data_IF_229638113705
#
_entry.id   IF_229638113705
#
_cell.length_a   1.000
_cell.length_b   1.000
_cell.length_c   1.000
_cell.angle_alpha   90.00
_cell.angle_beta   90.00
_cell.angle_gamma   90.00
#
_symmetry.space_group_name_H-M   'P 1'
#
loop_
_entity.id
_entity.type
_entity.pdbx_description
1 polymer ?
#
# COMPACT_ATOMS: atom_id res chain seq x y z
N UNK A 1 -8.45 44.23 -48.76
CA UNK A 1 -9.38 45.45 -49.60
C UNK A 1 -10.09 43.73 -50.70
N UNK A 2 -11.44 43.74 -50.53
CA UNK A 2 -12.50 44.38 -49.84
C UNK A 2 -13.54 43.19 -50.86
N UNK A 3 -14.28 42.29 -50.39
CA UNK A 3 -15.75 41.72 -50.44
C UNK A 3 -15.86 40.68 -51.77
N UNK A 4 -15.57 39.07 -51.19
CA UNK A 4 -17.44 38.63 -51.26
C UNK A 4 -18.47 38.92 -52.63
N UNK A 5 -18.49 38.06 -53.01
CA UNK A 5 -20.00 37.79 -53.48
C UNK A 5 -20.12 36.48 -53.43
N UNK A 6 -21.29 35.42 -52.76
CA UNK A 6 -21.89 34.45 -53.29
C UNK A 6 -23.56 34.95 -54.13
N UNK A 7 -23.54 33.81 -54.66
CA UNK A 7 -25.32 33.51 -55.43
C UNK A 7 -25.21 32.33 -56.16
N UNK A 8 -26.15 31.19 -55.79
CA UNK A 8 -27.17 30.15 -56.13
C UNK A 8 -27.62 30.26 -58.02
N UNK A 9 -28.79 29.21 -58.17
CA UNK A 9 -29.32 28.55 -57.50
C UNK A 9 -29.68 26.93 -58.21
N UNK A 10 -30.95 26.29 -57.14
CA UNK A 10 -32.01 25.30 -58.17
C UNK A 10 -32.47 24.06 -57.91
N UNK A 11 -33.08 23.95 -56.69
CA UNK A 11 -34.56 22.79 -56.38
C UNK A 11 -34.20 21.69 -56.61
N UNK A 12 -35.42 20.74 -56.24
CA UNK A 12 -35.66 19.67 -55.28
C UNK A 12 -36.09 18.67 -55.87
N UNK A 13 -36.07 17.64 -54.96
CA UNK A 13 -36.85 16.30 -55.23
C UNK A 13 -37.60 15.52 -53.48
N UNK A 14 -38.72 15.31 -53.81
CA UNK A 14 -39.50 14.90 -52.27
C UNK A 14 -40.33 13.43 -52.98
N UNK A 15 -40.17 12.39 -51.88
CA UNK A 15 -41.32 11.53 -52.50
C UNK A 15 -40.43 10.49 -50.85
N UNK A 16 -40.91 10.34 -49.90
CA UNK A 16 -41.88 9.32 -49.30
C UNK A 16 -41.81 8.43 -48.87
N UNK A 17 -41.93 7.54 -47.77
CA UNK A 17 -41.63 6.47 -46.88
C UNK A 17 -43.59 5.80 -47.68
N UNK A 18 -43.51 4.44 -47.59
CA UNK A 18 -43.86 3.92 -46.14
C UNK A 18 -43.17 2.61 -45.50
N UNK A 19 -43.30 2.01 -44.71
CA UNK A 19 -43.13 0.67 -44.06
C UNK A 19 -44.19 -0.70 -43.91
N UNK A 20 -43.05 -1.79 -44.09
CA UNK A 20 -44.15 -2.76 -43.65
C UNK A 20 -43.66 -3.77 -42.37
N UNK A 21 -44.27 -3.64 -41.38
CA UNK A 21 -45.14 -4.81 -40.39
C UNK A 21 -46.00 -6.06 -41.04
N UNK A 22 -45.83 -7.12 -41.12
CA UNK A 22 -47.11 -8.10 -41.39
C UNK A 22 -46.89 -9.01 -40.16
N UNK A 23 -48.16 -9.13 -39.35
CA UNK A 23 -48.90 -10.44 -38.64
C UNK A 23 -49.61 -11.39 -39.08
N UNK A 24 -50.06 -12.33 -38.91
CA UNK A 24 -51.17 -13.37 -39.46
C UNK A 24 -51.45 -14.19 -40.52
N UNK A 25 -51.65 -15.18 -40.39
CA UNK A 25 -52.70 -16.15 -40.01
C UNK A 25 -52.45 -17.68 -39.77
N UNK A 26 -53.07 -18.37 -38.84
CA UNK A 26 -53.19 -19.47 -38.81
C UNK A 26 -53.74 -20.08 -40.01
N UNK A 27 -53.75 -21.45 -40.66
CA UNK A 27 -55.08 -22.52 -41.23
C UNK A 27 -54.58 -24.01 -41.08
N UNK A 28 -55.05 -24.50 -39.93
CA UNK A 28 -55.34 -26.00 -40.24
C UNK A 28 -55.75 -26.56 -41.51
N UNK A 29 -54.77 -28.08 -41.69
CA UNK A 29 -55.56 -29.69 -42.00
C UNK A 29 -55.03 -31.00 -42.04
N UNK A 30 -55.54 -31.60 -41.36
CA UNK A 30 -55.65 -33.04 -41.11
C UNK A 30 -54.47 -34.16 -41.35
N UNK A 31 -54.46 -34.46 -39.99
CA UNK A 31 -53.87 -36.15 -39.98
C UNK A 31 -54.79 -37.11 -41.09
N UNK A 32 -53.40 -38.33 -41.33
CA UNK A 32 -54.16 -39.58 -40.67
C UNK A 32 -53.72 -40.39 -39.75
N UNK A 33 -54.07 -41.24 -39.05
CA UNK A 33 -53.75 -41.86 -37.81
C UNK A 33 -52.94 -43.49 -38.42
N UNK A 34 -52.32 -44.09 -38.30
CA UNK A 34 -51.85 -44.97 -38.05
C UNK A 34 -51.22 -45.69 -37.37
N UNK A 35 -52.11 -46.60 -36.45
CA UNK A 35 -51.64 -47.14 -34.78
C UNK A 35 -50.66 -48.27 -35.10
N UNK A 36 -49.19 -48.48 -34.74
CA UNK A 36 -48.83 -49.57 -34.47
C UNK A 36 -48.12 -49.97 -32.66
N UNK A 37 -49.31 -50.54 -32.30
CA UNK A 37 -48.82 -51.27 -30.80
C UNK A 37 -47.82 -51.81 -30.97
N UNK A 38 -46.74 -51.97 -30.03
CA UNK A 38 -45.40 -52.78 -29.86
C UNK A 38 -45.37 -52.96 -28.31
N UNK A 39 -45.49 -53.75 -27.83
CA UNK A 39 -45.50 -53.96 -26.25
C UNK A 39 -44.17 -54.17 -25.70
N UNK A 40 -43.76 -53.67 -24.83
CA UNK A 40 -42.80 -54.02 -23.66
C UNK A 40 -42.05 -55.31 -23.41
N UNK A 41 -41.05 -55.42 -23.46
CA UNK A 41 -39.70 -55.82 -23.32
C UNK A 41 -38.35 -55.25 -22.47
N UNK A 42 -38.21 -55.40 -21.46
CA UNK A 42 -37.23 -55.15 -20.08
C UNK A 42 -35.65 -54.54 -21.03
N UNK A 43 -35.52 -53.43 -20.52
CA UNK A 43 -33.44 -53.04 -20.03
C UNK A 43 -34.02 -52.14 -18.80
N UNK A 44 -33.67 -52.91 -18.22
CA UNK A 44 -33.00 -52.69 -16.75
C UNK A 44 -31.17 -51.87 -17.27
N UNK A 45 -31.18 -50.57 -17.47
CA UNK A 45 -30.39 -49.80 -17.24
C UNK A 45 -29.69 -49.42 -15.72
N UNK A 46 -28.69 -50.62 -15.06
CA UNK A 46 -28.29 -49.46 -14.48
C UNK A 46 -27.21 -48.79 -14.31
N UNK A 47 -27.27 -47.31 -14.34
CA UNK A 47 -26.68 -47.04 -14.57
C UNK A 47 -25.87 -46.19 -12.92
N UNK A 48 -24.65 -47.10 -12.75
CA UNK A 48 -23.69 -46.48 -11.85
C UNK A 48 -23.05 -45.31 -11.52
N UNK A 49 -24.24 -44.14 -11.54
CA UNK A 49 -23.11 -43.14 -10.89
C UNK A 49 -22.29 -43.30 -9.87
N UNK A 50 -20.74 -43.18 -10.40
CA UNK A 50 -19.75 -43.39 -9.87
C UNK A 50 -19.61 -41.63 -9.20
N UNK A 51 -20.18 -40.92 -8.09
CA UNK A 51 -19.88 -39.97 -7.72
C UNK A 51 -17.79 -40.27 -7.02
N UNK A 52 -17.26 -39.59 -7.88
CA UNK A 52 -16.03 -39.60 -7.61
C UNK A 52 -15.66 -38.22 -6.47
N UNK A 53 -16.43 -38.23 -5.25
CA UNK A 53 -16.40 -37.23 -4.24
C UNK A 53 -14.74 -37.16 -4.37
N UNK A 54 -14.08 -36.71 -5.09
CA UNK A 54 -12.75 -35.85 -4.39
C UNK A 54 -13.09 -35.22 -3.30
N UNK A 55 -12.60 -35.91 -2.35
CA UNK A 55 -12.26 -35.42 -0.95
C UNK A 55 -11.30 -34.49 -1.24
N UNK A 56 -11.26 -33.42 -1.19
CA UNK A 56 -10.42 -32.53 -0.61
C UNK A 56 -9.28 -33.17 0.52
N UNK A 57 -7.86 -33.00 0.10
CA UNK A 57 -7.10 -33.22 1.21
C UNK A 57 -7.53 -32.33 2.50
N UNK A 58 -7.85 -33.33 3.39
CA UNK A 58 -8.65 -32.36 4.94
C UNK A 58 -6.78 -31.85 5.26
N UNK A 59 -6.49 -30.86 4.85
CA UNK A 59 -5.69 -29.76 5.24
C UNK A 59 -5.55 -29.81 6.98
N UNK A 60 -4.47 -31.08 7.39
CA UNK A 60 -4.29 -31.01 8.65
C UNK A 60 -3.98 -29.51 9.23
N UNK A 61 -5.10 -29.10 9.96
CA UNK A 61 -4.40 -27.57 10.67
C UNK A 61 -4.50 -28.09 12.18
N UNK A 62 -3.30 -27.18 12.79
CA UNK A 62 -2.88 -27.03 14.55
C UNK A 62 -3.70 -26.02 14.98
N UNK A 63 -3.90 -26.45 15.83
CA UNK A 63 -4.40 -25.37 16.84
C UNK A 63 -3.06 -25.01 17.93
N UNK A 64 -2.62 -23.99 17.80
CA UNK A 64 -1.76 -23.28 18.77
C UNK A 64 -2.30 -23.35 19.99
N UNK A 65 -1.36 -22.57 20.93
CA UNK A 65 -1.44 -22.75 22.63
C UNK A 65 -2.22 -21.66 22.73
N UNK A 66 -2.69 -20.68 22.14
CA UNK A 66 -4.03 -19.75 22.67
C UNK A 66 -4.82 -19.72 22.11
N UNK A 67 -5.42 -20.68 21.18
CA UNK A 67 -6.02 -21.21 20.75
C UNK A 67 -6.35 -21.02 19.43
N UNK A 68 -5.33 -20.53 18.69
CA UNK A 68 -5.74 -20.23 17.32
C UNK A 68 -5.62 -21.16 16.62
N UNK A 69 -6.12 -21.34 15.15
CA UNK A 69 -6.21 -22.47 14.51
C UNK A 69 -5.11 -22.27 12.98
N UNK A 70 -4.43 -22.16 12.87
CA UNK A 70 -3.54 -22.35 11.85
C UNK A 70 -3.50 -23.49 10.66
N UNK A 71 -2.74 -23.62 9.44
CA UNK A 71 -2.29 -24.20 8.78
C UNK A 71 -1.25 -25.15 8.59
N UNK A 72 -0.15 -24.42 9.32
CA UNK A 72 0.96 -25.23 9.60
C UNK A 72 1.47 -24.84 11.38
N UNK A 73 2.36 -25.65 12.05
CA UNK A 73 2.78 -25.42 13.26
C UNK A 73 3.52 -24.13 13.52
N UNK A 74 4.14 -24.02 12.09
CA UNK A 74 5.36 -22.94 12.17
C UNK A 74 4.75 -21.55 12.24
N UNK A 75 3.85 -21.48 12.22
CA UNK A 75 2.48 -20.08 12.51
C UNK A 75 2.23 -19.85 13.48
N UNK A 76 2.83 -20.91 14.86
CA UNK A 76 2.18 -20.50 16.03
C UNK A 76 3.63 -19.98 16.87
N UNK A 77 4.72 -19.93 16.25
CA UNK A 77 6.19 -19.22 16.50
C UNK A 77 5.51 -18.01 16.54
N UNK A 78 5.02 -17.20 15.47
CA UNK A 78 4.79 -15.83 15.38
C UNK A 78 3.68 -15.22 16.23
N UNK A 79 3.04 -16.16 17.05
CA UNK A 79 1.99 -15.44 18.10
C UNK A 79 3.19 -15.08 19.11
N UNK A 80 3.82 -15.31 20.15
CA UNK A 80 4.71 -14.88 21.28
C UNK A 80 5.57 -13.63 20.37
N UNK A 81 5.78 -14.30 19.45
CA UNK A 81 6.86 -12.77 18.39
C UNK A 81 5.98 -11.79 18.31
N UNK A 82 4.81 -11.77 18.29
CA UNK A 82 3.98 -10.82 17.84
C UNK A 82 3.47 -9.82 19.15
N UNK A 83 3.99 -10.92 20.36
CA UNK A 83 3.28 -10.16 22.12
C UNK A 83 4.63 -9.72 22.23
N UNK A 84 5.85 -10.08 21.98
CA UNK A 84 7.21 -9.72 21.81
C UNK A 84 7.21 -8.17 21.13
N UNK A 85 6.54 -7.94 20.01
CA UNK A 85 6.93 -6.72 19.10
C UNK A 85 6.47 -5.86 19.70
N UNK A 86 4.65 -6.25 19.70
CA UNK A 86 4.26 -4.61 20.55
C UNK A 86 4.72 -4.77 22.16
N UNK A 87 5.08 -5.35 22.90
CA UNK A 87 5.25 -4.96 24.57
C UNK A 87 6.74 -4.21 24.41
N UNK A 88 8.17 -4.91 23.11
CA UNK A 88 9.19 -3.94 23.40
C UNK A 88 9.71 -2.98 22.19
N UNK A 89 8.87 -3.22 21.32
CA UNK A 89 9.25 -2.20 20.36
C UNK A 89 7.78 -1.27 19.70
N UNK A 90 6.66 -1.76 19.21
CA UNK A 90 5.77 -1.17 18.80
C UNK A 90 4.36 -0.64 19.90
N UNK A 91 4.75 -1.13 21.05
CA UNK A 91 3.73 -0.20 22.47
C UNK A 91 2.28 -0.16 21.74
N UNK A 92 1.99 -1.23 21.33
CA UNK A 92 0.90 -1.11 21.04
C UNK A 92 0.02 0.12 20.35
N UNK A 93 0.89 0.51 19.39
CA UNK A 93 0.13 2.32 18.91
C UNK A 93 1.07 2.69 17.63
N UNK A 94 0.36 3.30 16.68
CA UNK A 94 0.60 3.58 15.65
C UNK A 94 1.48 4.90 15.77
N UNK A 95 2.96 4.65 16.34
CA UNK A 95 3.51 5.74 16.18
C UNK A 95 5.13 5.76 15.58
N UNK A 96 6.57 5.60 16.14
CA UNK A 96 7.56 6.23 14.93
C UNK A 96 7.84 4.77 14.74
N UNK A 97 8.12 4.03 15.82
CA UNK A 97 8.95 2.07 15.68
C UNK A 97 7.86 1.56 14.56
N UNK A 98 6.45 2.05 14.63
CA UNK A 98 5.24 1.32 13.76
C UNK A 98 5.48 1.72 12.67
N UNK A 99 6.18 2.82 12.27
CA UNK A 99 6.15 3.70 10.56
C UNK A 99 7.34 2.99 10.33
N UNK A 100 8.56 3.41 11.26
CA UNK A 100 9.64 2.53 10.99
C UNK A 100 9.75 1.12 10.40
N UNK A 101 9.41 0.13 11.44
CA UNK A 101 8.82 -1.06 10.69
C UNK A 101 8.15 -1.41 9.62
N UNK A 102 6.77 -0.48 9.20
CA UNK A 102 6.64 -0.51 7.75
C UNK A 102 7.16 0.18 6.75
N UNK A 103 8.61 1.04 7.18
CA UNK A 103 9.11 1.59 5.93
C UNK A 103 10.25 0.07 5.61
N UNK A 104 10.64 -0.45 6.67
CA UNK A 104 11.83 -1.52 6.24
C UNK A 104 11.24 -2.28 5.74
N UNK A 105 10.23 -2.50 5.61
CA UNK A 105 9.02 -3.84 4.80
C UNK A 105 9.61 -3.65 3.45
N UNK A 106 9.40 -2.26 2.98
CA UNK A 106 9.38 -1.91 1.88
C UNK A 106 11.18 -1.39 1.18
N UNK A 107 12.18 -1.22 1.90
CA UNK A 107 13.54 -1.38 1.87
C UNK A 107 13.85 -2.73 1.62
N UNK A 108 13.53 -3.72 2.98
CA UNK A 108 14.24 -4.91 2.27
C UNK A 108 13.31 -5.70 0.97
N UNK A 109 12.06 -5.50 0.64
CA UNK A 109 11.47 -5.91 -0.46
C UNK A 109 11.16 -5.82 -1.59
N UNK A 110 12.31 -4.26 -1.88
CA UNK A 110 11.89 -3.93 -3.10
C UNK A 110 13.60 -3.50 -3.65
N UNK A 111 14.20 -4.36 -2.86
CA UNK A 111 16.23 -4.65 -2.85
C UNK A 111 15.73 -5.73 -4.01
N UNK A 112 15.58 -5.96 -4.90
CA UNK A 112 15.50 -7.23 -5.74
C UNK A 112 15.75 -6.11 -7.85
N UNK A 113 16.14 -7.12 -8.27
CA UNK A 113 15.83 -6.45 -10.03
C UNK A 113 16.22 -7.74 -11.27
N UNK A 114 14.95 -7.82 -11.67
CA UNK A 114 14.59 -8.72 -12.66
C UNK A 114 15.18 -8.37 -13.88
N UNK A 115 16.02 -7.48 -14.17
CA UNK A 115 16.97 -6.91 -15.40
C UNK A 115 18.24 -7.04 -14.71
N UNK A 116 18.68 -7.60 -13.58
CA UNK A 116 20.19 -7.50 -13.37
C UNK A 116 20.48 -8.72 -12.34
N UNK A 117 19.11 -9.45 -12.35
CA UNK A 117 19.58 -10.41 -12.08
C UNK A 117 19.63 -10.83 -10.14
N UNK A 118 19.60 -12.22 -9.55
CA UNK A 118 19.66 -12.73 -8.65
C UNK A 118 20.93 -11.77 -7.43
N UNK A 119 22.04 -11.68 -8.72
CA UNK A 119 23.30 -10.79 -7.65
C UNK A 119 22.89 -9.64 -6.80
N UNK A 120 21.76 -8.64 -7.73
CA UNK A 120 21.67 -7.12 -7.07
C UNK A 120 20.82 -7.34 -5.84
N UNK A 121 19.93 -8.46 -5.37
CA UNK A 121 19.47 -8.21 -4.26
C UNK A 121 18.35 -9.40 -3.95
N UNK A 122 17.57 -10.18 -3.03
CA UNK A 122 17.35 -10.95 -3.19
C UNK A 122 15.69 -11.05 -2.62
N UNK A 123 15.35 -9.12 -2.88
CA UNK A 123 13.74 -9.06 -2.14
C UNK A 123 13.29 -9.25 -0.83
N UNK A 124 12.66 -9.54 -0.54
CA UNK A 124 11.96 -9.80 1.00
C UNK A 124 12.45 -10.97 1.79
N UNK A 125 14.56 -10.46 1.61
CA UNK A 125 14.61 -11.65 2.34
C UNK A 125 15.74 -11.17 3.97
N UNK A 126 15.27 -10.32 4.40
CA UNK A 126 15.97 -10.07 4.95
C UNK A 126 17.49 -9.42 5.12
N UNK A 127 18.01 -9.00 3.90
CA UNK A 127 18.87 -9.16 3.81
C UNK A 127 19.51 -7.36 4.73
N UNK A 128 18.45 -6.71 4.77
CA UNK A 128 18.64 -5.53 5.84
C UNK A 128 19.76 -5.93 7.31
N UNK A 129 18.83 -6.94 7.76
CA UNK A 129 19.37 -7.62 9.56
C UNK A 129 20.03 -8.54 9.16
N UNK A 130 20.60 -8.80 8.05
CA UNK A 130 21.66 -10.10 7.65
C UNK A 130 22.99 -9.11 7.66
N UNK A 131 22.95 -8.35 6.58
CA UNK A 131 23.88 -7.18 6.60
C UNK A 131 23.82 -5.73 7.00
N UNK A 132 23.46 -5.29 8.25
CA UNK A 132 23.32 -4.13 8.96
C UNK A 132 24.43 -3.10 8.62
N UNK A 133 26.15 -3.53 8.31
CA UNK A 133 26.85 -2.22 7.71
C UNK A 133 26.56 -2.27 5.94
N UNK A 134 25.84 -2.79 5.30
CA UNK A 134 25.95 -2.30 3.94
C UNK A 134 24.78 -1.66 3.65
N UNK A 135 23.67 -2.38 3.28
CA UNK A 135 22.15 -1.30 2.84
C UNK A 135 22.05 -0.54 3.37
N UNK A 136 22.11 -0.21 5.25
CA UNK A 136 21.77 0.51 5.89
C UNK A 136 22.35 2.26 5.58
N UNK A 137 23.71 1.71 4.91
CA UNK A 137 24.69 2.79 4.71
C UNK A 137 24.61 3.21 3.33
N UNK A 138 23.58 2.57 3.01
CA UNK A 138 23.48 3.65 1.36
C UNK A 138 22.18 4.91 1.45
N UNK A 139 22.74 6.05 0.45
CA UNK A 139 21.95 7.21 0.79
C UNK A 139 20.69 7.00 1.36
N UNK A 140 20.16 6.37 0.40
CA UNK A 140 18.50 6.31 -0.13
C UNK A 140 17.66 5.50 1.07
N UNK A 141 18.70 4.99 2.08
CA UNK A 141 18.11 4.11 2.90
C UNK A 141 18.76 4.75 4.17
N UNK A 142 18.91 5.90 4.13
CA UNK A 142 19.37 7.29 5.31
C UNK A 142 17.80 6.38 6.70
N UNK A 143 17.87 6.66 7.65
CA UNK A 143 17.56 6.39 8.91
C UNK A 143 17.25 4.87 9.04
N UNK A 144 16.94 3.86 7.93
CA UNK A 144 17.12 2.57 8.41
C UNK A 144 17.40 1.80 8.97
N UNK A 145 18.74 2.03 9.76
CA UNK A 145 19.31 1.84 11.02
C UNK A 145 18.54 1.49 12.15
N UNK A 146 17.28 2.37 12.57
CA UNK A 146 16.88 2.73 13.91
C UNK A 146 15.87 1.01 13.70
N UNK A 147 15.27 1.43 12.80
CA UNK A 147 14.03 -0.18 12.60
C UNK A 147 15.10 -1.37 12.38
N UNK A 148 15.87 -1.57 11.64
CA UNK A 148 16.97 -2.68 11.94
C UNK A 148 17.98 -3.05 12.82
N UNK A 149 18.25 -2.17 14.02
CA UNK A 149 18.85 -2.35 14.99
C UNK A 149 17.92 -2.80 16.48
N UNK A 150 16.55 -2.21 15.66
CA UNK A 150 15.38 -2.43 16.59
C UNK A 150 14.59 -4.38 16.46
N UNK A 151 14.96 -4.86 15.21
CA UNK A 151 14.77 -6.53 15.09
C UNK A 151 15.70 -7.28 15.28
N UNK A 152 17.20 -7.03 15.13
CA UNK A 152 18.01 -7.70 15.25
C UNK A 152 18.05 -8.35 16.78
N UNK A 153 18.03 -7.58 17.71
CA UNK A 153 17.17 -8.40 19.16
C UNK A 153 16.50 -9.70 18.88
N UNK A 154 15.32 -9.46 18.19
CA UNK A 154 14.35 -10.55 17.68
C UNK A 154 14.87 -12.01 17.05
N UNK A 155 15.54 -12.04 16.12
CA UNK A 155 16.84 -12.97 15.80
C UNK A 155 17.54 -14.04 16.24
N UNK A 156 17.67 -13.48 17.67
CA UNK A 156 17.89 -14.22 18.84
C UNK A 156 17.20 -14.76 19.77
N UNK A 157 16.28 -14.01 19.91
CA UNK A 157 15.20 -14.14 20.80
C UNK A 157 13.92 -15.40 19.75
N UNK A 158 14.12 -15.33 18.42
CA UNK A 158 13.33 -16.15 17.56
C UNK A 158 13.99 -17.12 16.65
N UNK A 159 15.02 -17.76 17.11
CA UNK A 159 15.59 -18.47 16.10
C UNK A 159 15.33 -19.04 15.13
N UNK A 160 14.28 -19.64 15.11
CA UNK A 160 13.27 -20.23 14.69
C UNK A 160 12.85 -19.51 13.31
N UNK A 161 12.38 -18.32 13.26
CA UNK A 161 12.14 -17.21 12.27
C UNK A 161 13.22 -16.79 11.42
N UNK A 162 12.78 -16.77 10.17
CA UNK A 162 13.79 -15.99 9.36
C UNK A 162 13.89 -14.61 9.53
N UNK A 163 15.34 -14.24 9.11
CA UNK A 163 15.19 -12.27 8.98
C UNK A 163 14.14 -11.92 7.99
N UNK A 164 13.64 -12.45 6.93
CA UNK A 164 12.88 -11.95 5.68
C UNK A 164 11.57 -12.64 6.31
N UNK A 165 10.87 -13.28 6.91
CA UNK A 165 9.65 -13.48 7.95
C UNK A 165 9.72 -12.22 9.31
N UNK A 166 10.72 -12.17 9.69
CA UNK A 166 10.85 -11.29 11.04
C UNK A 166 10.55 -9.45 10.46
N UNK A 167 11.14 -9.28 9.20
CA UNK A 167 10.64 -8.14 8.62
C UNK A 167 9.56 -8.07 8.46
N UNK A 168 8.67 -9.17 7.59
CA UNK A 168 7.00 -8.83 7.07
C UNK A 168 6.97 -8.88 7.81
N UNK A 169 6.55 -9.86 8.70
CA UNK A 169 6.01 -10.02 10.43
C UNK A 169 5.91 -8.72 11.01
N UNK A 170 7.18 -7.94 11.29
CA UNK A 170 6.93 -6.99 12.19
C UNK A 170 6.18 -5.63 11.22
N UNK A 171 6.18 -5.66 10.22
CA UNK A 171 5.53 -4.30 9.41
C UNK A 171 3.98 -4.42 9.70
N UNK A 172 3.97 -6.08 9.04
CA UNK A 172 2.42 -6.49 9.16
C UNK A 172 1.69 -6.14 10.60
N UNK A 173 2.32 -6.26 11.42
CA UNK A 173 1.92 -6.16 13.16
C UNK A 173 1.85 -4.88 13.01
N UNK A 174 2.81 -4.21 13.08
CA UNK A 174 2.59 -2.75 13.18
C UNK A 174 1.49 -1.73 13.04
N UNK A 175 1.44 -2.69 11.48
CA UNK A 175 0.21 -1.25 10.81
C UNK A 175 -1.05 -1.99 11.42
N UNK A 176 -1.45 -2.95 11.85
CA UNK A 176 -2.59 -3.61 12.78
C UNK A 176 -2.46 -2.74 14.02
N UNK A 177 -2.21 -1.54 14.37
CA UNK A 177 -2.16 -0.60 15.40
C UNK A 177 -2.69 0.74 14.67
N UNK A 178 -2.58 0.95 13.50
CA UNK A 178 -2.86 2.14 12.82
C UNK A 178 -4.47 2.05 12.10
N UNK A 179 -5.45 2.83 13.09
CA UNK A 179 -6.52 2.79 12.72
C UNK A 179 -7.36 3.15 11.52
N UNK A 180 -7.78 1.61 10.68
CA UNK A 180 -8.61 2.16 9.30
C UNK A 180 -7.33 0.56 8.45
N UNK A 181 -6.12 0.51 8.90
CA UNK A 181 -5.14 -0.25 7.99
C UNK A 181 -6.16 -1.58 7.83
N UNK A 182 -5.77 -2.27 6.82
CA UNK A 182 -6.05 -3.81 6.32
C UNK A 182 -5.25 -4.99 7.09
N UNK A 183 -5.40 -5.66 7.53
CA UNK A 183 -5.24 -7.40 8.12
C UNK A 183 -4.14 -7.56 6.79
N UNK A 184 -3.04 -7.43 6.46
CA UNK A 184 -2.25 -8.22 5.74
C UNK A 184 -1.93 -9.29 5.35
N UNK A 185 -1.88 -9.80 4.39
CA UNK A 185 -1.31 -11.09 4.05
C UNK A 185 -0.53 -11.42 4.72
N UNK A 186 0.20 -12.54 5.64
CA UNK A 186 1.48 -13.21 5.67
C UNK A 186 1.60 -14.41 5.27
N UNK A 187 2.20 -14.49 4.34
CA UNK A 187 3.00 -15.70 4.14
C UNK A 187 4.47 -16.41 4.77
N UNK A 188 4.23 -17.42 5.32
CA UNK A 188 5.95 -17.48 6.29
C UNK A 188 7.23 -18.44 5.22
N UNK A 189 7.96 -18.22 5.72
CA UNK A 189 8.81 -19.46 5.40
C UNK A 189 10.04 -18.82 4.27
N UNK A 190 10.47 -17.55 4.39
CA UNK A 190 11.55 -17.06 3.37
C UNK A 190 12.63 -17.59 4.07
N UNK A 191 13.69 -18.34 3.08
CA UNK A 191 15.03 -18.90 3.55
C UNK A 191 15.97 -16.99 3.89
N UNK A 192 16.89 -17.37 4.79
CA UNK A 192 17.74 -16.24 5.00
C UNK A 192 18.12 -15.80 3.50
N UNK A 193 18.53 -14.35 3.47
CA UNK A 193 19.10 -13.69 2.31
C UNK A 193 20.98 -14.32 2.51
N UNK A 194 21.50 -14.33 1.31
CA UNK A 194 22.81 -14.70 1.28
C UNK A 194 24.26 -13.79 0.74
N UNK A 195 23.46 -12.64 0.34
CA UNK A 195 24.36 -11.45 0.38
C UNK A 195 23.21 -10.26 0.04
N UNK A 196 24.26 -8.87 0.63
CA UNK A 196 23.22 -7.60 0.66
C UNK A 196 22.92 -7.23 -0.92
N UNK A 197 21.84 -6.77 -0.99
CA UNK A 197 21.58 -6.25 -2.40
C UNK A 197 22.88 -5.21 -2.91
N UNK A 198 22.59 -4.23 -4.10
CA UNK A 198 23.19 -3.40 -4.03
C UNK A 198 22.52 -2.31 -4.46
N UNK A 199 23.12 -1.31 -3.95
CA UNK A 199 22.56 0.63 -4.30
C UNK A 199 22.16 0.60 -4.95
N UNK A 200 21.11 1.56 -4.73
CA UNK A 200 20.52 2.39 -6.46
C UNK A 200 19.44 1.46 -6.80
N UNK A 201 19.00 0.71 -6.02
CA UNK A 201 17.60 -0.07 -5.80
C UNK A 201 16.32 0.48 -5.13
N UNK A 202 16.49 1.23 -4.42
CA UNK A 202 15.26 2.18 -3.52
C UNK A 202 15.35 3.13 -3.91
N UNK A 203 13.92 3.40 -4.73
CA UNK A 203 13.27 5.08 -5.15
C UNK A 203 13.56 6.16 -4.18
N UNK A 204 13.97 7.12 -4.92
CA UNK A 204 14.35 8.51 -3.96
C UNK A 204 13.21 9.61 -4.32
N UNK A 205 13.28 10.67 -3.14
CA UNK A 205 12.09 11.22 -3.39
C UNK A 205 12.40 12.22 -4.27
N UNK A 206 13.47 12.53 -4.51
CA UNK A 206 13.91 13.48 -5.95
C UNK A 206 13.80 12.68 -7.63
N UNK A 207 13.48 11.38 -7.26
CA UNK A 207 13.52 10.91 -8.71
C UNK A 207 12.48 11.17 -9.68
N UNK A 208 12.49 10.61 -10.98
CA UNK A 208 11.49 11.49 -12.13
C UNK A 208 10.00 9.87 -11.91
N UNK A 209 8.91 10.60 -12.10
CA UNK A 209 8.32 9.61 -12.22
C UNK A 209 8.27 8.34 -13.32
N UNK A 210 9.26 8.87 -14.11
CA UNK A 210 9.68 7.42 -15.12
C UNK A 210 10.34 6.57 -14.40
N UNK A 211 11.29 6.63 -13.59
CA UNK A 211 12.43 6.28 -12.92
C UNK A 211 11.73 5.25 -11.99
N UNK A 212 11.14 6.03 -11.40
CA UNK A 212 10.02 5.36 -9.83
C UNK A 212 9.20 4.52 -10.50
N UNK A 213 8.47 4.69 -11.50
CA UNK A 213 7.42 3.50 -12.29
C UNK A 213 8.44 2.28 -12.95
N UNK A 214 9.58 2.71 -13.54
CA UNK A 214 10.29 1.82 -14.14
C UNK A 214 11.49 0.77 -13.26
N UNK A 215 11.11 1.59 -11.61
CA UNK A 215 12.02 0.71 -10.92
C UNK A 215 10.99 0.14 -10.16
N UNK A 216 9.76 0.06 -10.37
CA UNK A 216 8.72 -0.76 -9.72
C UNK A 216 8.57 -1.63 -10.08
N UNK A 217 8.51 -1.58 -11.94
CA UNK A 217 8.36 -2.43 -12.78
C UNK A 217 9.35 -3.43 -13.04
N UNK A 218 10.87 -3.40 -12.91
CA UNK A 218 11.72 -3.97 -12.65
C UNK A 218 11.95 -5.08 -11.62
N UNK A 219 11.21 -4.54 -10.09
CA UNK A 219 11.52 -5.30 -9.16
C UNK A 219 10.76 -6.57 -9.18
N UNK A 220 9.35 -6.32 -9.75
CA UNK A 220 8.12 -7.23 -9.80
C UNK A 220 7.31 -7.08 -10.35
N UNK A 221 7.14 -5.93 -11.41
CA UNK A 221 6.49 -6.14 -12.28
C UNK A 221 5.30 -5.31 -11.86
N UNK A 222 5.04 -4.29 -11.22
CA UNK A 222 3.90 -3.26 -9.91
C UNK A 222 3.71 -2.40 -11.61
N UNK A 223 2.56 -2.25 -11.08
CA UNK A 223 1.44 -1.84 -11.86
C UNK A 223 1.53 -0.26 -11.84
N UNK A 224 1.35 0.85 -12.27
CA UNK A 224 1.47 2.38 -11.85
C UNK A 224 0.10 2.76 -10.45
N UNK A 225 -0.55 1.49 -10.88
CA UNK A 225 -2.10 1.49 -9.88
C UNK A 225 -1.75 0.91 -8.26
N UNK A 226 -0.43 -0.01 -8.54
CA UNK A 226 -0.39 -0.66 -7.29
C UNK A 226 0.95 0.11 -6.84
N UNK A 227 1.69 0.49 -7.19
CA UNK A 227 2.55 1.99 -6.99
C UNK A 227 1.58 3.12 -6.10
N UNK A 228 0.91 3.38 -6.80
CA UNK A 228 0.26 4.33 -5.77
C UNK A 228 -0.69 4.17 -4.65
N UNK A 229 -1.12 2.55 -5.17
CA UNK A 229 -1.76 1.29 -4.06
C UNK A 229 -0.84 1.56 -2.57
N UNK A 230 0.23 1.72 -3.03
CA UNK A 230 1.48 1.12 -1.67
C UNK A 230 2.19 2.53 -1.15
N UNK A 231 2.26 3.55 -1.87
CA UNK A 231 2.12 4.91 -1.21
C UNK A 231 1.26 5.47 -0.16
N UNK A 232 -0.23 4.45 -0.39
CA UNK A 232 -0.87 4.29 0.96
C UNK A 232 -0.16 4.43 2.67
N UNK A 233 0.82 3.59 2.05
CA UNK A 233 1.85 3.74 3.75
C UNK A 233 2.25 4.97 4.37
N UNK A 234 2.03 6.23 2.91
CA UNK A 234 2.59 7.48 3.58
C UNK A 234 1.30 8.41 4.52
N UNK A 235 0.04 7.61 4.60
CA UNK A 235 -0.62 8.25 5.70
C UNK A 235 -0.08 7.92 6.91
N UNK A 236 0.44 6.77 7.40
CA UNK A 236 1.33 6.73 8.13
C UNK A 236 2.54 6.66 8.90
N UNK A 237 3.23 7.70 7.83
CA UNK A 237 4.71 8.01 8.11
C UNK A 237 4.91 9.25 8.00
N UNK A 238 6.74 9.92 8.30
CA UNK A 238 7.21 10.75 8.67
C UNK A 238 8.71 10.93 8.00
N UNK A 239 8.97 12.12 8.01
CA UNK A 239 10.63 11.96 7.92
C UNK A 239 11.61 12.90 8.29
N UNK A 240 12.67 12.31 9.21
CA UNK A 240 13.36 12.43 10.01
C UNK A 240 14.84 12.95 9.04
N UNK A 241 15.09 13.12 7.64
CA UNK A 241 16.21 13.05 6.97
C UNK A 241 16.10 13.55 5.62
N UNK A 242 15.03 14.20 5.57
CA UNK A 242 15.02 15.30 4.49
C UNK A 242 15.32 16.56 4.60
N UNK A 243 14.66 17.21 5.44
CA UNK A 243 15.05 18.33 6.16
C UNK A 243 16.24 17.93 7.39
N UNK A 244 17.44 18.21 7.08
CA UNK A 244 18.42 17.58 8.28
C UNK A 244 18.63 18.87 10.10
N UNK A 245 17.15 19.38 9.61
CA UNK A 245 16.54 20.82 11.09
C UNK A 245 15.34 20.48 11.43
N UNK A 246 15.01 19.08 11.04
CA UNK A 246 13.36 18.69 11.54
C UNK A 246 13.78 17.05 11.81
N UNK A 247 13.18 16.77 12.99
CA UNK A 247 12.11 15.29 13.12
C UNK A 247 11.08 15.10 12.68
N UNK A 248 10.88 13.85 12.53
CA UNK A 248 9.63 13.82 12.63
C UNK A 248 8.29 14.54 12.12
N UNK A 249 8.80 14.89 10.67
CA UNK A 249 8.03 15.89 9.43
C UNK A 249 6.84 14.69 9.18
N UNK A 250 5.55 14.93 9.26
CA UNK A 250 4.58 14.17 8.39
C UNK A 250 4.01 13.95 7.19
N UNK A 251 4.02 13.36 6.48
CA UNK A 251 3.34 13.65 5.17
C UNK A 251 1.72 14.02 5.31
N UNK A 252 0.86 13.75 5.56
CA UNK A 252 -0.46 14.10 6.11
C UNK A 252 -0.86 14.62 7.77
N UNK A 253 -1.59 15.37 7.67
CA UNK A 253 -2.32 15.53 8.76
C UNK A 253 -2.29 14.57 10.04
N UNK A 254 -2.51 13.54 9.60
CA UNK A 254 -3.23 12.54 10.65
C UNK A 254 -2.19 10.99 10.95
N UNK A 255 -1.22 11.26 10.92
CA UNK A 255 0.14 10.32 10.46
C UNK A 255 0.18 9.14 11.77
N UNK A 256 -0.79 8.94 12.33
CA UNK A 256 -1.34 7.78 13.31
C UNK A 256 -2.42 7.26 12.88
N UNK A 257 -3.06 7.72 11.55
CA UNK A 257 -5.01 7.03 11.34
C UNK A 257 -4.43 6.16 9.79
N UNK A 258 -4.64 4.90 9.51
CA UNK A 258 -4.23 5.16 8.24
C UNK A 258 -5.71 4.94 7.09
N UNK A 259 -5.65 6.50 6.83
CA UNK A 259 -6.72 7.19 6.20
C UNK A 259 -6.17 7.33 4.38
N UNK A 260 -7.14 8.47 4.15
CA UNK A 260 -7.21 9.27 3.13
C UNK A 260 -6.45 10.41 2.64
N UNK A 261 -5.94 11.13 4.25
CA UNK A 261 -5.70 12.36 3.95
C UNK A 261 -4.46 12.48 3.39
N UNK A 262 -3.28 12.16 3.03
CA UNK A 262 -1.82 11.81 1.98
C UNK A 262 -2.65 12.38 0.81
N UNK A 263 -3.59 11.25 0.53
CA UNK A 263 -4.07 11.58 -1.23
C UNK A 263 -4.78 12.96 -1.12
N UNK A 264 -5.68 13.70 -0.52
CA UNK A 264 -6.13 14.47 -0.39
C UNK A 264 -5.07 15.79 -0.40
N UNK A 265 -4.31 16.07 0.58
CA UNK A 265 -3.40 16.93 1.21
C UNK A 265 -2.14 17.40 0.02
N UNK A 266 -1.47 16.48 -0.47
CA UNK A 266 -0.64 16.28 -1.66
C UNK A 266 -1.80 16.92 -3.03
N UNK A 267 -2.62 17.15 -3.24
CA UNK A 267 -3.54 17.98 -4.28
C UNK A 267 -3.76 19.41 -3.75
N UNK A 268 -3.54 19.80 -2.39
CA UNK A 268 -3.59 21.25 -1.92
C UNK A 268 -2.50 21.78 -2.51
N UNK A 269 -2.56 23.25 -2.68
CA UNK A 269 -1.42 24.00 -3.34
C UNK A 269 -0.79 24.12 -2.35
N UNK A 270 0.92 23.62 -2.12
CA UNK A 270 1.57 24.37 -1.22
C UNK A 270 2.19 26.34 -1.20
N UNK A 271 1.83 25.87 -0.09
CA UNK A 271 2.11 27.78 0.98
C UNK A 271 3.37 28.00 1.63
N UNK A 272 4.13 26.67 1.91
CA UNK A 272 5.89 27.13 2.47
C UNK A 272 6.63 25.77 3.12
N UNK A 273 7.44 25.27 3.79
CA UNK A 273 8.13 24.06 4.13
C UNK A 273 8.07 24.59 5.77
N UNK A 274 7.89 23.16 6.42
CA UNK A 274 8.00 22.93 7.94
C UNK A 274 9.40 23.56 8.31
N UNK A 275 10.59 23.04 7.18
CA UNK A 275 11.77 23.83 8.04
C UNK A 275 12.45 24.57 6.38
N UNK A 276 13.56 24.19 6.21
CA UNK A 276 14.36 25.16 5.43
C UNK A 276 13.48 25.11 3.73
N UNK A 277 13.91 25.40 2.88
CA UNK A 277 13.12 25.40 1.84
C UNK A 277 14.44 25.14 0.51
N UNK A 278 15.53 24.42 0.91
CA UNK A 278 16.33 23.95 0.02
C UNK A 278 16.51 22.26 -0.35
N UNK A 279 16.08 21.43 0.45
CA UNK A 279 15.91 20.35 0.27
C UNK A 279 16.16 19.31 -0.67
N UNK A 280 16.40 18.48 -0.66
CA UNK A 280 16.86 17.76 -2.16
C UNK A 280 15.33 16.69 -2.30
N UNK A 281 14.49 16.73 -2.91
CA UNK A 281 13.38 15.44 -2.91
C UNK A 281 11.71 16.48 -2.21
N UNK A 282 12.52 17.34 -1.41
CA UNK A 282 10.73 18.13 -0.90
C UNK A 282 10.16 19.53 -2.17
N UNK A 283 9.33 19.23 -1.82
CA UNK A 283 8.14 21.12 -2.68
C UNK A 283 7.40 21.29 -1.38
N UNK A 284 6.97 22.38 -1.48
CA UNK A 284 5.63 23.16 -0.89
C UNK A 284 4.95 22.57 0.07
N UNK A 285 4.61 22.47 1.08
CA UNK A 285 3.57 21.60 1.74
C UNK A 285 2.39 22.76 1.80
N UNK A 286 1.01 22.06 2.06
CA UNK A 286 0.02 23.27 2.38
C UNK A 286 -0.18 23.40 3.65
N UNK A 287 0.67 22.49 4.97
CA UNK A 287 0.05 22.88 6.05
C UNK A 287 1.59 22.93 6.80
N UNK A 288 2.66 24.03 6.47
CA UNK A 288 3.61 24.08 7.14
C UNK A 288 4.19 24.30 8.42
N UNK A 289 3.09 24.90 9.13
CA UNK A 289 2.97 25.57 10.36
C UNK A 289 4.03 24.34 11.51
N UNK A 290 5.28 24.67 12.35
CA UNK A 290 5.89 24.05 13.12
C UNK A 290 5.46 24.51 14.85
N UNK A 291 5.51 23.85 15.75
CA UNK A 291 4.99 24.71 16.92
C UNK A 291 5.66 23.42 17.64
N UNK A 292 6.83 23.68 18.50
CA UNK A 292 7.60 22.87 19.50
C UNK A 292 8.09 21.53 18.29
N UNK A 293 7.52 20.40 19.11
CA UNK A 293 7.73 18.81 18.31
C UNK A 293 6.58 18.63 17.32
N UNK A 294 5.18 19.33 17.62
CA UNK A 294 4.42 19.36 16.77
C UNK A 294 5.34 19.74 14.74
N UNK A 295 6.03 18.83 14.44
CA UNK A 295 6.36 19.73 13.10
C UNK A 295 5.25 19.34 12.46
N UNK A 296 5.13 20.87 10.90
CA UNK A 296 4.23 20.80 10.07
C UNK A 296 4.63 19.82 9.09
N UNK A 297 3.44 19.57 7.95
CA UNK A 297 3.41 18.77 7.14
C UNK A 297 5.00 18.48 6.14
N UNK A 298 5.36 18.02 6.02
CA UNK A 298 6.70 17.75 4.49
C UNK A 298 5.58 17.21 3.74
N UNK A 299 6.31 17.59 2.19
CA UNK A 299 5.69 17.09 1.36
C UNK A 299 6.88 16.66 0.15
N UNK A 300 7.08 15.42 -0.44
CA UNK A 300 7.85 14.40 -1.16
C UNK A 300 7.72 15.24 -3.23
N UNK A 301 8.80 15.55 -3.60
CA UNK A 301 8.77 15.67 -4.70
C UNK A 301 7.81 14.46 -5.36
N UNK A 302 8.29 12.67 -5.21
CA UNK A 302 8.00 12.32 -5.72
C UNK A 302 6.72 12.05 -5.64
N UNK A 303 5.98 12.31 -4.15
CA UNK A 303 4.66 12.28 -4.02
C UNK A 303 3.49 12.76 -5.11
N UNK A 304 4.00 14.27 -4.72
CA UNK A 304 3.78 15.96 -5.48
C UNK A 304 3.51 15.01 -7.16
N UNK A 305 4.68 14.12 -7.84
CA UNK A 305 4.68 14.02 -9.26
C UNK A 305 3.98 13.16 -9.80
N UNK A 306 4.00 11.87 -8.70
CA UNK A 306 2.68 11.03 -9.09
C UNK A 306 1.44 11.51 -8.61
N UNK A 307 0.74 12.56 -7.89
CA UNK A 307 -0.31 13.17 -7.60
C UNK A 307 -1.05 13.58 -9.46
N UNK A 308 -0.24 14.01 -9.90
CA UNK A 308 0.24 14.88 -11.24
C UNK A 308 0.47 14.20 -12.15
N UNK A 309 1.17 13.15 -12.61
CA UNK A 309 1.38 12.89 -13.61
C UNK A 309 0.19 11.50 -14.42
N UNK A 310 0.08 12.18 -15.75
CA UNK A 310 -0.92 11.48 -16.21
C UNK A 310 -1.19 9.68 -16.27
N UNK A 311 -0.41 9.64 -16.04
CA UNK A 311 -0.58 7.67 -15.55
C UNK A 311 -0.91 7.72 -14.42
N UNK A 312 -0.78 8.66 -13.55
CA UNK A 312 -1.24 8.35 -11.67
C UNK A 312 -2.00 8.62 -11.19
N UNK A 313 -2.06 10.17 -11.80
CA UNK A 313 -3.05 10.98 -11.20
C UNK A 313 -4.66 10.82 -10.48
N UNK A 314 -5.24 10.08 -12.03
CA UNK A 314 -6.44 9.11 -11.57
C UNK A 314 -6.80 8.26 -10.15
N UNK A 315 -5.95 7.59 -10.39
CA UNK A 315 -5.50 6.94 -8.95
C UNK A 315 -5.10 6.92 -7.83
N UNK A 316 -4.49 8.03 -7.89
CA UNK A 316 -4.31 9.22 -6.57
C UNK A 316 -5.32 9.89 -5.93
N UNK A 317 -6.19 10.37 -7.50
CA UNK A 317 -7.74 11.10 -7.04
C UNK A 317 -8.87 10.37 -6.45
N UNK A 318 -8.64 8.63 -7.19
CA UNK A 318 -9.32 7.47 -6.76
C UNK A 318 -9.65 7.00 -5.55
N UNK A 319 -8.50 7.36 -4.45
CA UNK A 319 -8.40 7.13 -3.02
C UNK A 319 -9.34 7.96 -2.18
N UNK A 320 -9.01 9.41 -2.71
CA UNK A 320 -9.78 10.27 -1.87
C UNK A 320 -11.30 10.07 -1.26
N UNK A 321 -11.22 9.90 -0.16
CA UNK A 321 -12.37 9.20 0.67
C UNK A 321 -12.83 8.18 -0.12
N UNK A 322 -12.18 7.37 -0.31
CA UNK A 322 -12.68 6.16 -0.65
C UNK A 322 -11.67 5.20 0.54
N UNK A 323 -11.99 5.08 1.64
CA UNK A 323 -11.22 4.11 2.67
C UNK A 323 -11.27 2.45 2.53
N UNK A 324 -11.83 1.95 2.46
CA UNK A 324 -12.61 0.47 1.74
C UNK A 324 -11.37 0.19 1.22
N UNK A 325 -11.59 1.05 -0.28
CA UNK A 325 -11.19 0.88 -1.63
C UNK A 325 -9.50 1.15 -1.46
N UNK A 326 -8.96 2.13 -0.58
CA UNK A 326 -7.72 2.44 -0.37
C UNK A 326 -7.10 0.95 0.23
N UNK A 327 -7.73 0.86 1.27
CA UNK A 327 -6.77 -0.22 2.15
C UNK A 327 -7.24 -1.58 1.63
N UNK A 328 -7.93 -2.26 0.81
CA UNK A 328 -7.64 -2.94 -0.39
C UNK A 328 -6.33 -2.76 -1.32
N UNK A 329 -6.28 -2.14 -1.45
CA UNK A 329 -5.47 -1.89 -2.79
C UNK A 329 -3.91 -2.25 -2.31
N UNK A 330 -3.89 -1.15 -0.68
CA UNK A 330 -3.12 -1.48 -0.72
C UNK A 330 -2.52 -2.99 0.19
N UNK A 331 -3.38 -3.44 1.00
CA UNK A 331 -3.36 -5.00 1.00
C UNK A 331 -3.06 -5.65 -0.58
N UNK A 332 -3.67 -5.75 -1.32
CA UNK A 332 -3.24 -6.87 -2.38
C UNK A 332 -1.86 -6.27 -3.02
N UNK A 333 -1.26 -5.06 -2.92
CA UNK A 333 -0.13 -4.33 -3.64
C UNK A 333 1.05 -4.93 -2.40
N UNK A 334 1.08 -4.81 -1.51
CA UNK A 334 1.32 -5.51 -0.09
C UNK A 334 1.82 -6.91 0.03
N UNK A 335 0.34 -7.51 -0.69
CA UNK A 335 0.51 -8.90 -0.50
C UNK A 335 1.53 -9.42 -1.76
N UNK A 336 1.71 -8.76 -2.85
CA UNK A 336 2.95 -8.95 -3.81
C UNK A 336 4.55 -8.51 -3.65
N UNK A 337 4.40 -7.19 -2.83
CA UNK A 337 5.40 -7.11 -2.19
C UNK A 337 6.03 -7.68 -1.39
N UNK A 338 5.38 -8.43 -0.17
CA UNK A 338 6.11 -9.63 0.88
C UNK A 338 6.33 -10.48 -0.04
N UNK A 339 6.58 -10.76 -1.25
CA UNK A 339 7.07 -12.32 -1.48
C UNK A 339 8.03 -11.62 -2.51
N UNK A 340 8.31 -10.61 -2.64
CA UNK A 340 9.29 -10.83 -4.11
C UNK A 340 10.71 -10.92 -3.77
N UNK A 341 11.24 -12.19 -4.89
CA UNK A 341 12.38 -12.94 -4.49
C UNK A 341 11.88 -14.35 -3.92
N UNK A 342 10.50 -14.41 -3.68
CA UNK A 342 9.86 -15.85 -3.16
C UNK A 342 8.95 -16.65 -4.54
N UNK A 343 8.90 -17.41 -4.55
CA UNK A 343 7.02 -17.95 -5.07
C UNK A 343 6.37 -18.45 -3.70
N UNK A 344 5.55 -17.77 -3.98
CA UNK A 344 4.65 -17.58 -2.36
C UNK A 344 3.46 -18.54 -2.50
N UNK A 345 3.96 -20.10 -3.27
CA UNK A 345 3.52 -20.99 -3.30
C UNK A 345 4.06 -21.88 -2.40
N UNK A 346 5.44 -21.93 -2.42
CA UNK A 346 6.48 -22.19 -1.68
C UNK A 346 6.36 -21.57 -0.03
N UNK A 347 5.41 -21.03 0.05
CA UNK A 347 5.12 -20.03 1.31
C UNK A 347 4.06 -20.61 2.29
N UNK A 348 4.05 -20.50 3.92
CA UNK A 348 2.37 -21.14 4.15
C UNK A 348 1.94 -19.92 4.51
N UNK A 349 0.68 -19.95 4.28
CA UNK A 349 -0.41 -18.56 4.83
C UNK A 349 -0.67 -18.75 6.34
N UNK A 350 0.48 -18.41 7.28
CA UNK A 350 0.26 -17.79 8.73
C UNK A 350 -0.67 -16.54 8.57
N UNK A 351 -1.52 -16.09 7.86
CA UNK A 351 -2.14 -14.71 7.77
C UNK A 351 -2.97 -15.29 8.92
N UNK A 352 -3.63 -15.85 9.61
CA UNK A 352 -4.25 -16.10 10.88
C UNK A 352 -3.68 -15.85 12.05
N UNK A 353 -2.75 -15.61 12.22
CA UNK A 353 -1.73 -14.98 13.61
C UNK A 353 -1.63 -13.53 14.06
N UNK A 354 -1.89 -12.64 12.05
CA UNK A 354 -1.77 -11.07 12.61
C UNK A 354 -2.44 -10.78 13.37
N UNK A 355 -3.02 -9.72 13.92
CA UNK A 355 -3.77 -9.14 14.96
C UNK A 355 -5.09 -9.09 13.78
N UNK A 356 -6.19 -8.56 14.30
CA UNK A 356 -7.49 -8.00 13.84
C UNK A 356 -6.73 -6.59 14.04
N UNK A 357 -6.69 -5.19 12.84
CA UNK A 357 -6.33 -4.35 12.90
C UNK A 357 -7.78 -3.61 13.83
N UNK A 358 -7.06 -2.48 14.36
CA UNK A 358 -8.33 -1.37 14.81
C UNK A 358 -8.67 -0.89 13.56
N UNK A 359 -10.67 -0.59 14.01
CA UNK A 359 -11.24 -0.15 13.05
C UNK A 359 -10.60 1.13 12.56
N UNK A 360 -11.02 1.63 11.38
CA UNK A 360 -11.24 3.17 11.26
C UNK A 360 -12.32 3.96 11.66
N UNK A 361 -11.51 5.12 11.79
CA UNK A 361 -12.66 6.04 12.97
C UNK A 361 -14.19 6.45 12.32
N UNK A 362 -13.92 6.07 11.07
CA UNK A 362 -15.30 6.41 9.89
C UNK A 362 -15.46 7.96 9.66
N UNK A 363 -14.44 8.35 9.92
CA UNK A 363 -14.83 9.91 9.40
C UNK A 363 -14.31 10.13 7.66
N UNK A 364 -15.15 10.85 7.14
CA UNK A 364 -14.63 11.06 5.31
C UNK A 364 -13.54 11.85 5.73
N UNK A 365 -12.93 11.36 5.12
CA UNK A 365 -11.23 12.57 4.21
C UNK A 365 -12.16 13.92 4.60
N UNK A 366 -11.47 15.00 5.05
CA UNK A 366 -11.67 16.49 5.26
C UNK A 366 -10.91 17.30 4.57
N UNK A 367 -10.92 18.16 4.48
CA UNK A 367 -9.70 19.57 4.33
C UNK A 367 -9.25 19.91 5.75
N UNK A 368 -7.98 20.33 5.71
CA UNK A 368 -7.69 20.40 6.80
C UNK A 368 -8.02 21.95 7.34
N UNK A 369 -8.11 22.91 8.48
CA UNK A 369 -8.90 24.25 9.04
C UNK A 369 -8.05 25.12 8.19
N UNK A 370 -8.49 25.69 7.58
CA UNK A 370 -8.18 26.95 6.88
C UNK A 370 -7.93 26.73 4.95
N UNK A 371 -8.12 25.12 5.01
CA UNK A 371 -7.86 24.95 3.41
C UNK A 371 -9.36 24.56 3.30
N UNK A 372 -9.29 24.41 1.53
CA UNK A 372 -10.94 24.18 0.92
C UNK A 372 -10.35 23.73 -0.17
N UNK A 373 -12.02 23.38 -1.50
CA UNK A 373 -11.83 23.20 -2.20
C UNK A 373 -10.69 24.40 -3.40
N UNK A 374 -11.04 25.60 -3.55
CA UNK A 374 -10.14 26.61 -4.10
C UNK A 374 -8.80 26.35 -4.04
N UNK A 375 -8.35 25.36 -2.98
CA UNK A 375 -6.65 25.29 -3.10
C UNK A 375 -6.57 24.01 -3.73
N UNK A 376 -7.25 23.15 -4.17
CA UNK A 376 -6.93 21.96 -4.94
C UNK A 376 -6.03 22.10 -6.38
N UNK A 377 -5.05 21.28 -6.64
CA UNK A 377 -4.17 21.74 -7.83
C UNK A 377 -4.60 20.17 -8.23
N UNK A 378 -6.04 19.88 -9.25
CA UNK A 378 -6.31 18.55 -10.09
C UNK A 378 -5.48 18.67 -11.15
N UNK A 379 -5.49 16.98 -11.36
CA UNK A 379 -4.46 16.32 -12.34
C UNK A 379 -5.87 15.34 -13.19
N UNK A 380 -6.75 14.63 -12.13
CA UNK A 380 -7.26 13.77 -12.96
C UNK A 380 -8.37 14.25 -14.17
N UNK A 381 -8.37 14.02 -15.19
CA UNK A 381 -9.38 14.68 -16.30
C UNK A 381 -10.66 13.66 -16.60
N UNK A 382 -10.77 12.49 -15.66
CA UNK A 382 -11.93 11.35 -16.18
C UNK A 382 -12.64 11.33 -15.03
N UNK A 383 -12.61 11.92 -13.70
CA UNK A 383 -13.17 11.66 -12.70
C UNK A 383 -13.56 13.16 -11.49
N UNK A 384 -14.55 13.11 -11.60
CA UNK A 384 -14.89 14.61 -10.92
C UNK A 384 -14.13 14.27 -9.39
N UNK A 385 -13.63 15.29 -8.72
CA UNK A 385 -13.47 15.10 -7.40
C UNK A 385 -13.94 15.14 -6.71
N UNK A 386 -14.07 14.32 -5.30
CA UNK A 386 -15.01 14.50 -4.38
C UNK A 386 -15.84 15.67 -3.40
N UNK A 387 -16.88 16.05 -2.89
CA UNK A 387 -17.72 16.53 -2.39
C UNK A 387 -17.14 16.52 -1.01
N UNK A 388 -15.91 17.16 -0.67
CA UNK A 388 -15.29 17.07 1.02
C UNK A 388 -16.12 18.13 1.86
N UNK A 389 -16.41 18.52 3.20
CA UNK A 389 -15.97 19.32 4.05
C UNK A 389 -14.91 19.83 4.72
N UNK A 390 -14.73 20.98 5.07
CA UNK A 390 -13.53 21.26 5.67
C UNK A 390 -13.99 21.35 7.27
N UNK A 391 -12.78 20.99 8.12
CA UNK A 391 -12.54 20.70 9.72
C UNK A 391 -12.91 22.13 9.95
N UNK A 392 -13.54 22.19 11.27
CA UNK A 392 -13.61 23.72 11.62
C UNK A 392 -12.30 24.34 12.22
N UNK A 393 -12.20 25.46 11.72
CA UNK A 393 -10.88 26.33 12.75
C UNK A 393 -10.36 27.52 11.89
N UNK A 394 -10.15 28.72 12.92
CA UNK A 394 -9.52 29.75 12.06
C UNK A 394 -7.93 29.72 11.78
N UNK A 395 -7.37 28.54 12.57
CA UNK A 395 -5.92 28.75 12.37
C UNK A 395 -5.80 27.34 11.54
N UNK A 396 -4.28 27.08 11.26
CA UNK A 396 -3.96 26.18 10.28
C UNK A 396 -3.86 24.89 11.28
N UNK A 397 -4.06 23.87 11.24
CA UNK A 397 -3.97 22.44 11.76
C UNK A 397 -2.69 22.65 12.44
N UNK A 398 -2.85 22.23 14.00
CA UNK A 398 -0.90 21.33 14.43
C UNK A 398 -1.34 20.39 14.33
N UNK A 399 -0.21 19.42 13.44
CA UNK A 399 -0.06 17.67 13.54
C UNK A 399 0.94 17.42 14.97
N UNK A 400 -0.08 16.54 15.57
CA UNK A 400 0.27 16.03 17.21
C UNK A 400 1.81 15.27 16.61
N UNK A 401 2.66 15.50 17.51
CA UNK A 401 3.96 14.89 17.96
C UNK A 401 3.44 13.64 17.97
N UNK A 402 2.85 13.12 18.99
CA UNK A 402 2.13 11.92 19.92
C UNK A 402 1.00 11.41 19.38
N UNK A 403 0.55 10.20 18.82
CA UNK A 403 -0.82 9.38 18.74
C UNK A 403 -1.77 9.99 19.93
N UNK A 404 -1.17 9.93 21.12
CA UNK A 404 -2.28 10.53 22.28
C UNK A 404 -2.31 12.49 21.96
N UNK A 405 -2.10 13.30 20.82
CA UNK A 405 -2.00 14.28 21.20
C UNK A 405 -1.20 15.05 21.61
N UNK A 406 -0.05 14.46 22.04
CA UNK A 406 0.71 15.89 22.90
C UNK A 406 2.07 15.42 22.35
N UNK A 407 2.93 15.93 22.96
CA UNK A 407 4.19 16.35 22.38
C UNK A 407 5.64 16.03 22.72
N UNK A 408 5.35 14.66 23.85
CA UNK A 408 6.31 13.81 24.49
C UNK A 408 6.01 12.77 24.33
N UNK A 409 6.30 12.03 23.81
CA UNK A 409 6.33 10.18 23.84
C UNK A 409 7.60 9.64 23.42
N UNK A 410 7.70 7.90 24.24
CA UNK A 410 9.14 7.42 24.12
C UNK A 410 9.12 7.01 23.07
N UNK A 411 9.96 6.81 22.01
CA UNK A 411 10.26 5.74 21.39
C UNK A 411 11.19 5.11 21.80
N UNK A 412 11.06 3.65 21.51
CA UNK A 412 12.08 2.39 21.73
C UNK A 412 13.25 2.45 20.78
N UNK A 413 14.42 3.00 21.07
CA UNK A 413 15.77 2.27 20.41
C UNK A 413 16.66 1.56 20.89
N UNK A 414 17.30 0.45 20.01
CA UNK A 414 17.87 -0.45 20.66
C UNK A 414 19.53 -0.16 19.90
N UNK A 415 20.44 0.40 20.88
CA UNK A 415 22.01 -0.22 19.97
C UNK A 415 21.70 -1.54 19.22
N UNK A 416 22.15 -1.01 18.15
CA UNK A 416 22.72 -2.02 17.36
C UNK A 416 23.96 -1.61 16.30
N UNK A 417 24.41 -2.59 15.31
CA UNK A 417 25.38 -3.07 14.10
C UNK A 417 25.33 -2.01 12.80
N UNK A 418 23.85 -1.53 12.89
CA UNK A 418 23.25 -1.00 11.60
C UNK A 418 23.73 0.41 12.02
N UNK A 419 24.25 0.90 10.60
CA UNK A 419 25.03 2.39 10.29
C UNK A 419 24.04 3.26 9.48
N UNK A 420 24.04 4.00 9.65
CA UNK A 420 23.54 5.14 8.52
C UNK A 420 24.43 6.15 7.79
N UNK A 421 23.98 6.50 6.58
CA UNK A 421 24.68 7.03 5.52
C UNK A 421 25.75 8.32 6.25
N UNK A 422 26.72 8.06 6.56
CA UNK A 422 27.79 9.36 7.12
C UNK A 422 28.37 9.02 8.30
N UNK A 423 27.64 7.98 8.94
CA UNK A 423 28.73 7.05 9.90
C UNK A 423 28.30 7.52 11.27
N UNK A 424 27.69 9.24 11.61
CA UNK A 424 27.14 9.60 12.60
C UNK A 424 26.14 8.96 13.28
N UNK A 425 26.10 8.49 14.30
CA UNK A 425 24.69 7.78 15.02
C UNK A 425 24.48 8.95 15.63
N UNK A 426 23.04 9.48 15.81
CA UNK A 426 23.00 11.29 16.22
C UNK A 426 22.91 11.25 17.45
N UNK A 427 23.63 10.00 18.35
CA UNK A 427 23.63 10.07 19.73
C UNK A 427 24.41 11.10 20.50
N UNK A 428 24.18 12.29 20.14
CA UNK A 428 24.88 13.48 20.56
C UNK A 428 23.92 14.01 21.11
N UNK A 429 22.97 14.28 21.53
CA UNK A 429 22.28 15.65 22.23
C UNK A 429 21.23 15.04 23.47
N UNK A 430 22.26 14.59 24.57
CA UNK A 430 21.97 13.94 25.40
C UNK A 430 22.74 14.53 26.51
N UNK A 431 22.68 16.21 26.93
CA UNK A 431 23.55 16.85 27.76
C UNK A 431 22.64 18.01 28.52
#
# INVERSE_FOLDING_TARGET
>A
MTRVQTSAPGHPVLCSDPPLDFAFYSAVHRSPEYAMAFKWSSILALVTLATLASAAPTQSTVTCSDGTVVPDSVCCEFIPLREALNDQVIQSDCGEDAHELLRLTFHDAIAISQSLGPSAGGGADGSMLLFPTVEPAFFANLGIADSVNNLIPFMSQFPNISPGDLVQFAGAVAITNCPGAPQLEFLAGRPNGTAPAIDGLIPEPQDSIDDILARFDDAGGFTPFEVVSLLASHTVARADHVDPTLDAAPFDSTPFTFDTQIFLEVLLKGTGFPGTDNNTGEVASPIPVTNGTDVGELRLQSDFGLAHDSRTACFWQGFVNQQDFMAQSFKAAMAKLAVLGHNAADLVNCSAVIPTPLPATGKPATFPATLGPDDLELSCTTEPFPSLTTDPGAQETLIPHCSDGSMDCESVQFDGPATNFGGDDDDDDDS
#
